data_IF_318116347184
#
_entry.id   IF_318116347184
#
_cell.length_a   1.000
_cell.length_b   1.000
_cell.length_c   1.000
_cell.angle_alpha   90.00
_cell.angle_beta   90.00
_cell.angle_gamma   90.00
#
_symmetry.space_group_name_H-M   'P 1'
#
loop_
_entity.id
_entity.type
_entity.pdbx_description
1 polymer ?
#
# COMPACT_ATOMS: atom_id res chain seq x y z
N UNK A 1 20.16 -35.33 10.55
CA UNK A 1 20.20 -34.14 9.57
C UNK A 1 18.99 -33.85 8.64
N UNK A 2 17.92 -33.10 8.64
CA UNK A 2 17.26 -32.85 7.70
C UNK A 2 16.90 -31.26 7.63
N UNK A 3 17.14 -30.26 6.63
CA UNK A 3 17.14 -29.28 6.54
C UNK A 3 15.89 -28.95 6.32
N UNK A 4 14.76 -28.56 7.05
CA UNK A 4 13.65 -27.61 6.91
C UNK A 4 13.63 -26.26 6.25
N UNK A 5 12.71 -26.71 5.39
CA UNK A 5 12.68 -25.91 4.00
C UNK A 5 11.91 -24.47 4.30
N UNK A 6 11.87 -23.64 3.15
CA UNK A 6 11.31 -22.29 3.65
C UNK A 6 10.35 -22.03 4.11
N UNK A 7 10.18 -21.47 4.91
CA UNK A 7 8.33 -20.89 5.66
C UNK A 7 8.32 -18.93 5.08
N UNK A 8 8.56 -18.57 3.70
CA UNK A 8 7.55 -17.53 3.62
C UNK A 8 6.77 -16.96 4.01
N UNK A 9 6.68 -16.61 5.15
CA UNK A 9 5.24 -16.32 5.86
C UNK A 9 5.05 -15.49 5.12
N UNK A 10 4.28 -15.65 4.23
CA UNK A 10 3.38 -14.09 3.39
C UNK A 10 2.48 -14.20 5.01
N UNK A 11 3.11 -12.39 5.01
CA UNK A 11 2.21 -11.92 6.39
C UNK A 11 1.23 -11.33 5.99
N UNK A 12 0.13 -11.80 6.06
CA UNK A 12 -1.05 -11.22 5.79
C UNK A 12 -1.61 -10.46 6.94
N UNK A 13 -1.03 -9.26 6.67
CA UNK A 13 -1.29 -8.06 7.27
C UNK A 13 -2.43 -7.54 7.63
N UNK A 14 -3.29 -8.13 8.54
CA UNK A 14 -4.66 -7.39 8.36
C UNK A 14 -5.12 -6.12 9.15
N UNK A 15 -5.79 -5.49 8.59
CA UNK A 15 -5.97 -3.84 8.46
C UNK A 15 -6.28 -3.15 9.69
N UNK A 16 -7.02 -4.62 10.55
CA UNK A 16 -8.04 -4.35 11.71
C UNK A 16 -6.80 -4.08 13.01
N UNK A 17 -5.67 -3.96 13.00
CA UNK A 17 -4.49 -3.25 13.95
C UNK A 17 -3.08 -2.32 13.42
N UNK A 18 -3.98 -1.45 12.35
CA UNK A 18 -3.14 -1.18 11.89
C UNK A 18 -2.97 0.61 12.75
N UNK A 19 -2.56 0.76 14.01
CA UNK A 19 -1.84 2.10 14.70
C UNK A 19 -0.90 3.02 13.79
N UNK A 20 -1.62 4.03 13.73
CA UNK A 20 -0.76 5.24 12.83
C UNK A 20 1.24 5.17 14.22
N UNK A 21 0.36 5.12 14.90
CA UNK A 21 1.68 4.81 15.90
C UNK A 21 3.08 3.83 16.07
N UNK A 22 2.36 3.05 15.26
CA UNK A 22 3.21 1.89 14.92
C UNK A 22 3.64 1.26 13.61
N UNK A 23 4.38 1.86 12.86
CA UNK A 23 4.53 1.45 10.82
C UNK A 23 5.18 0.32 10.98
N UNK A 24 4.24 -0.45 10.01
CA UNK A 24 4.73 -1.74 9.64
C UNK A 24 6.47 -1.71 9.03
N UNK A 25 6.87 -2.73 9.56
CA UNK A 25 8.27 -2.55 8.99
C UNK A 25 8.70 -4.18 7.76
N UNK A 26 8.92 -4.24 6.90
CA UNK A 26 9.12 -4.76 5.89
C UNK A 26 10.89 -4.68 5.59
N UNK A 27 11.55 -5.97 5.90
CA UNK A 27 12.90 -6.09 5.87
C UNK A 27 12.78 -7.26 4.45
N UNK A 28 14.23 -6.23 3.05
CA UNK A 28 14.60 -6.76 2.24
C UNK A 28 15.94 -7.10 1.95
N UNK A 29 16.34 -7.90 1.86
CA UNK A 29 18.02 -8.12 0.94
C UNK A 29 18.52 -7.33 -0.09
N UNK A 30 19.28 -6.08 -0.08
CA UNK A 30 19.09 -5.22 -1.14
C UNK A 30 19.79 -5.90 -2.19
N UNK A 31 20.37 -7.16 -2.25
CA UNK A 31 21.32 -7.60 -2.76
C UNK A 31 19.70 -8.74 -4.11
N UNK A 32 19.18 -8.29 -3.67
CA UNK A 32 17.64 -8.97 -4.51
C UNK A 32 16.66 -8.24 -4.64
N UNK A 33 17.05 -6.83 -3.75
CA UNK A 33 16.07 -5.71 -4.48
C UNK A 33 16.25 -5.43 -6.18
N UNK A 34 14.90 -5.52 -6.73
CA UNK A 34 14.74 -5.48 -8.13
C UNK A 34 13.51 -4.81 -8.31
N UNK A 35 12.97 -4.05 -9.13
CA UNK A 35 11.86 -2.96 -9.54
C UNK A 35 10.94 -4.40 -10.22
N UNK A 36 10.81 -6.10 -10.51
CA UNK A 36 10.02 -6.73 -10.47
C UNK A 36 9.48 -7.46 -8.68
N UNK A 37 10.30 -6.78 -8.13
CA UNK A 37 9.69 -7.55 -5.96
C UNK A 37 8.76 -6.45 -6.01
N UNK A 38 7.91 -7.27 -5.85
CA UNK A 38 6.34 -6.69 -5.37
C UNK A 38 7.40 -6.15 -3.55
N UNK A 39 6.78 -5.24 -3.12
CA UNK A 39 7.03 -4.79 -1.35
C UNK A 39 5.85 -5.23 -0.83
N UNK A 40 4.94 -4.68 -1.52
CA UNK A 40 3.42 -4.00 -0.70
C UNK A 40 2.58 -4.36 -2.04
N UNK A 41 1.15 -5.09 -1.51
CA UNK A 41 0.20 -4.93 -2.38
C UNK A 41 -0.96 -4.40 -1.03
N UNK A 42 -1.64 -3.21 -1.80
CA UNK A 42 -2.13 -2.27 -1.53
C UNK A 42 -3.95 -2.50 -2.13
N UNK A 43 -5.33 -2.90 -1.17
CA UNK A 43 -6.40 -3.48 -1.43
C UNK A 43 -6.98 -2.43 -0.94
N UNK A 44 -8.17 -2.10 -1.90
CA UNK A 44 -9.25 -1.17 -1.15
C UNK A 44 -9.99 -1.96 -0.06
N UNK A 45 -10.07 -1.24 0.49
CA UNK A 45 -11.33 -2.21 1.83
C UNK A 45 -12.87 -2.81 1.43
N UNK A 46 -13.17 -1.87 0.02
CA UNK A 46 -14.35 -2.11 -0.46
C UNK A 46 -13.92 -2.45 -2.11
N UNK A 47 -14.83 -3.05 -2.64
CA UNK A 47 -14.74 -3.90 -3.78
C UNK A 47 -14.78 -2.89 -4.76
N UNK A 48 -15.98 -1.66 -4.63
CA UNK A 48 -16.97 -0.53 -5.38
C UNK A 48 -15.77 0.89 -5.17
N UNK A 49 -14.65 0.00 -4.29
CA UNK A 49 -13.50 1.45 -4.47
C UNK A 49 -12.27 0.57 -5.42
N UNK A 50 -12.50 -0.74 -6.23
CA UNK A 50 -11.71 -0.73 -7.16
C UNK A 50 -11.72 -0.77 -8.45
N UNK A 51 -10.19 0.43 -8.57
CA UNK A 51 -10.31 1.01 -9.57
C UNK A 51 -10.35 2.33 -9.55
N UNK A 52 -11.49 2.59 -8.58
CA UNK A 52 -11.61 3.98 -8.32
C UNK A 52 -10.91 4.82 -7.05
N UNK A 53 -10.01 3.84 -6.15
CA UNK A 53 -8.77 4.39 -5.51
C UNK A 53 -7.51 4.54 -6.03
N UNK A 54 -7.05 5.61 -5.94
CA UNK A 54 -5.51 5.34 -6.10
C UNK A 54 -4.65 5.63 -4.54
N UNK A 55 -3.67 4.83 -4.59
CA UNK A 55 -2.40 4.98 -3.91
C UNK A 55 -0.83 6.01 -3.98
N UNK A 56 -0.89 6.64 -3.28
CA UNK A 56 0.42 7.48 -3.23
C UNK A 56 1.17 7.58 -2.78
N UNK A 57 2.68 7.89 -2.65
CA UNK A 57 3.76 8.40 -1.35
C UNK A 57 3.68 9.85 -1.31
N UNK A 58 3.14 10.03 0.08
CA UNK A 58 3.57 11.33 0.25
C UNK A 58 4.78 11.94 0.78
N UNK A 59 5.00 11.08 1.51
CA UNK A 59 7.25 11.44 1.83
C UNK A 59 7.69 9.98 2.15
N UNK A 60 8.82 10.54 2.46
CA UNK A 60 9.77 9.41 2.07
C UNK A 60 10.76 8.48 1.31
N UNK A 61 10.29 9.18 0.18
CA UNK A 61 10.34 8.65 -1.25
C UNK A 61 11.46 9.95 -2.37
N UNK A 62 11.83 10.77 -1.54
CA UNK A 62 12.67 12.10 -1.77
C UNK A 62 13.59 11.48 -3.54
N UNK A 63 14.37 9.93 -3.00
CA UNK A 63 14.94 9.72 -4.03
C UNK A 63 14.37 9.14 -5.44
N UNK A 64 13.12 8.54 -4.89
CA UNK A 64 12.53 7.76 -5.99
C UNK A 64 12.80 6.15 -6.44
N UNK A 65 13.01 5.74 -4.78
CA UNK A 65 13.89 4.21 -5.15
C UNK A 65 12.12 3.35 -5.00
N UNK A 66 11.17 3.80 -4.54
CA UNK A 66 9.86 3.37 -4.57
C UNK A 66 9.05 3.74 -5.61
N UNK A 67 7.91 3.05 -5.93
CA UNK A 67 7.06 3.37 -6.84
C UNK A 67 5.67 3.11 -6.38
N UNK A 68 4.66 3.20 -6.47
CA UNK A 68 3.34 3.15 -6.59
C UNK A 68 2.75 2.43 -7.95
N UNK A 69 2.02 1.57 -8.71
CA UNK A 69 1.30 1.11 -9.70
C UNK A 69 0.05 0.21 -9.44
N UNK A 70 -0.79 0.75 -10.33
CA UNK A 70 -1.93 0.46 -10.50
C UNK A 70 -1.76 -1.33 -11.73
N UNK A 71 -2.59 -2.29 -11.10
CA UNK A 71 -3.13 -3.38 -12.13
C UNK A 71 -4.38 -3.83 -11.83
N UNK A 72 -5.24 -3.84 -12.24
CA UNK A 72 -6.57 -4.74 -12.35
C UNK A 72 -7.13 -4.75 -11.15
N UNK A 73 -7.10 -3.18 -10.41
CA UNK A 73 -7.80 -2.78 -9.42
C UNK A 73 -6.84 -2.54 -8.08
N UNK A 74 -5.66 -3.35 -8.36
CA UNK A 74 -4.66 -3.54 -7.19
C UNK A 74 -3.38 -2.94 -6.92
N UNK A 75 -3.15 -1.78 -6.04
CA UNK A 75 -2.06 -1.09 -6.45
C UNK A 75 -0.69 -1.90 -5.36
N UNK A 76 0.53 -1.57 -6.58
CA UNK A 76 1.47 -2.21 -6.12
C UNK A 76 2.75 -1.06 -5.42
N UNK A 77 3.05 -1.48 -3.96
CA UNK A 77 4.51 -0.61 -4.07
C UNK A 77 5.77 -1.63 -4.64
N UNK A 78 6.36 -0.83 -5.43
CA UNK A 78 7.78 -1.70 -5.68
C UNK A 78 8.84 -0.75 -5.87
N UNK A 79 10.23 -1.55 -6.43
CA UNK A 79 11.52 -0.52 -6.53
C UNK A 79 11.47 -0.09 -7.97
N UNK A 80 11.83 1.13 -7.97
CA UNK A 80 11.82 1.63 -9.33
C UNK A 80 13.17 0.85 -10.05
N UNK A 81 13.59 1.65 -10.97
CA UNK A 81 15.15 1.06 -11.83
C UNK A 81 16.28 1.76 -10.75
N UNK A 82 16.05 2.57 -10.18
CA UNK A 82 17.17 2.80 -8.99
C UNK A 82 17.10 2.09 -8.60
N UNK A 83 18.48 1.81 -7.88
CA UNK A 83 18.98 0.78 -6.90
C UNK A 83 18.75 1.64 -5.88
N UNK A 84 18.03 0.84 -4.58
CA UNK A 84 18.46 2.25 -3.16
C UNK A 84 19.83 1.23 -2.73
N UNK A 85 20.11 2.04 -1.37
CA UNK A 85 21.26 1.96 -0.52
C UNK A 85 21.09 0.65 0.69
N UNK A 86 21.85 0.35 1.25
CA UNK A 86 21.21 -0.25 2.32
C UNK A 86 20.94 0.79 3.68
N UNK A 87 20.46 0.28 4.53
CA UNK A 87 19.46 1.34 5.60
C UNK A 87 18.20 1.26 5.59
N UNK A 88 17.54 2.29 6.24
CA UNK A 88 15.58 2.48 6.89
C UNK A 88 15.23 3.30 5.64
N UNK A 89 14.36 3.22 4.91
CA UNK A 89 13.36 3.74 4.40
C UNK A 89 11.99 4.13 4.85
N UNK A 90 11.73 5.16 5.51
CA UNK A 90 10.30 5.36 6.05
C UNK A 90 9.43 6.19 5.19
N UNK A 91 8.66 5.18 4.52
CA UNK A 91 7.32 5.97 3.51
C UNK A 91 6.15 6.33 4.10
N UNK A 92 5.94 7.61 3.93
CA UNK A 92 4.06 7.75 3.93
C UNK A 92 3.67 7.50 2.99
N UNK A 93 2.15 6.95 2.88
CA UNK A 93 1.27 6.41 2.03
C UNK A 93 0.30 6.92 2.55
N UNK A 94 -0.83 7.80 0.84
CA UNK A 94 -1.99 7.75 0.97
C UNK A 94 -2.93 7.47 0.42
N UNK A 95 -3.98 6.96 0.39
CA UNK A 95 -4.81 7.11 -0.68
C UNK A 95 -6.03 7.90 -1.40
N UNK A 96 -6.01 7.96 -2.16
CA UNK A 96 -7.06 9.36 -2.40
C UNK A 96 -8.53 8.74 -3.61
N UNK A 97 -9.46 8.66 -3.36
CA UNK A 97 -10.87 8.76 -4.24
C UNK A 97 -10.66 9.22 -5.27
N UNK A 98 -10.61 8.49 -6.62
CA UNK A 98 -11.22 8.84 -8.01
C UNK A 98 -12.34 9.03 -8.67
N UNK A 99 -13.62 8.86 -7.21
CA UNK A 99 -14.93 9.23 -8.22
C UNK A 99 -15.25 10.19 -8.50
N UNK A 100 -15.87 10.03 -9.75
CA UNK A 100 -16.85 10.97 -10.60
C UNK A 100 -17.77 11.56 -9.70
N UNK A 101 -18.05 12.94 -9.15
CA UNK A 101 -19.29 13.45 -8.70
C UNK A 101 -20.58 12.40 -9.44
N UNK A 102 -21.06 12.15 -10.15
CA UNK A 102 -22.59 11.49 -10.41
C UNK A 102 -22.07 10.06 -10.30
N UNK A 103 -20.97 9.65 -9.79
CA UNK A 103 -20.70 8.01 -9.13
C UNK A 103 -20.92 8.25 -8.08
N UNK A 104 -20.12 9.18 -7.11
CA UNK A 104 -20.76 9.22 -6.17
C UNK A 104 -22.39 9.29 -5.26
N UNK A 105 -23.11 10.56 -6.05
CA UNK A 105 -24.27 10.52 -5.87
C UNK A 105 -25.17 9.12 -6.03
N UNK A 106 -24.76 8.24 -6.88
CA UNK A 106 -25.67 7.21 -7.30
C UNK A 106 -25.20 6.28 -6.50
N UNK A 107 -23.96 6.41 -5.45
CA UNK A 107 -23.33 5.40 -4.61
C UNK A 107 -24.32 5.85 -3.12
N UNK A 108 -24.40 7.11 -3.28
CA UNK A 108 -24.81 7.45 -1.97
C UNK A 108 -25.98 7.73 -1.74
N UNK A 109 -27.09 6.92 -2.98
CA UNK A 109 -28.51 7.33 -3.62
C UNK A 109 -29.12 5.86 -3.36
N UNK A 110 -28.26 5.39 -3.20
CA UNK A 110 -28.69 3.44 -3.17
C UNK A 110 -27.83 2.94 -2.24
N UNK A 111 -27.08 3.18 -1.15
CA UNK A 111 -26.77 3.22 0.15
C UNK A 111 -26.83 4.45 1.06
N UNK A 112 -26.78 4.07 2.22
CA UNK A 112 -26.67 4.93 3.54
C UNK A 112 -26.02 6.11 2.91
N UNK A 113 -26.46 7.67 3.35
CA UNK A 113 -25.69 9.30 3.38
C UNK A 113 -24.28 9.11 3.57
N UNK A 114 -23.77 8.20 4.81
CA UNK A 114 -23.06 8.04 5.28
C UNK A 114 -22.38 6.97 4.71
N UNK A 115 -22.19 6.31 3.57
CA UNK A 115 -21.27 4.92 2.61
C UNK A 115 -20.50 5.79 2.59
N UNK A 116 -20.07 6.74 1.56
CA UNK A 116 -18.92 7.34 1.25
C UNK A 116 -18.13 7.99 2.43
N UNK A 117 -18.85 8.46 3.22
CA UNK A 117 -18.40 9.44 4.47
C UNK A 117 -18.08 8.94 5.65
N UNK A 118 -18.13 7.63 5.93
CA UNK A 118 -17.78 6.63 7.10
C UNK A 118 -16.39 6.50 6.29
N UNK A 119 -16.16 5.09 6.50
CA UNK A 119 -14.92 4.38 6.55
C UNK A 119 -14.16 4.24 5.11
N UNK A 120 -15.11 5.27 4.05
CA UNK A 120 -14.81 5.42 2.67
C UNK A 120 -14.02 6.75 2.58
N UNK A 121 -13.96 7.74 3.75
CA UNK A 121 -14.09 9.22 3.57
C UNK A 121 -12.79 9.69 3.75
N UNK A 122 -12.00 9.07 4.91
CA UNK A 122 -10.81 8.87 5.23
C UNK A 122 -9.63 8.33 4.42
N UNK A 123 -9.33 9.49 3.89
CA UNK A 123 -7.95 8.94 3.27
C UNK A 123 -6.96 8.52 3.98
N UNK A 124 -6.79 6.95 3.58
CA UNK A 124 -5.81 5.88 3.81
C UNK A 124 -5.00 6.51 4.24
N UNK A 125 -3.79 6.73 5.58
CA UNK A 125 -2.49 7.49 5.83
C UNK A 125 -1.77 6.72 6.81
N UNK A 126 -0.74 5.84 5.62
CA UNK A 126 -0.28 4.91 6.16
C UNK A 126 1.31 4.88 6.51
N UNK A 127 1.96 4.91 7.29
CA UNK A 127 3.52 4.86 7.53
C UNK A 127 4.24 3.51 7.60
N UNK A 128 5.24 3.22 6.72
CA UNK A 128 5.79 1.75 6.69
C UNK A 128 7.58 2.26 7.09
N UNK A 129 7.89 1.04 6.98
CA UNK A 129 9.19 1.34 6.79
C UNK A 129 9.68 -0.39 6.38
N UNK A 130 11.20 0.25 5.66
CA UNK A 130 11.77 -0.92 4.50
C UNK A 130 12.92 -0.33 5.26
N UNK A 131 13.37 -1.49 5.82
CA UNK A 131 15.07 -2.12 5.98
C UNK A 131 15.74 -2.93 4.72
N UNK A 132 16.81 -2.02 4.07
CA UNK A 132 17.41 -2.76 3.32
C UNK A 132 18.63 -3.40 4.11
N UNK A 133 19.20 -4.58 4.32
CA UNK A 133 20.47 -5.19 4.57
C UNK A 133 21.15 -5.78 3.73
#
# INVERSE_FOLDING_TARGET
MSFQDGSEREANVSLASWDVEKPASFAFNISHVSHKVRILELLPALTTLTNHNRYLIESGNEDGFFKINQKEGVSYLHFTKKKPVAGTYSLQISSTPLYKKKELSQLEDRHDKDYLSGELGDNLKMKIQILLH
#
